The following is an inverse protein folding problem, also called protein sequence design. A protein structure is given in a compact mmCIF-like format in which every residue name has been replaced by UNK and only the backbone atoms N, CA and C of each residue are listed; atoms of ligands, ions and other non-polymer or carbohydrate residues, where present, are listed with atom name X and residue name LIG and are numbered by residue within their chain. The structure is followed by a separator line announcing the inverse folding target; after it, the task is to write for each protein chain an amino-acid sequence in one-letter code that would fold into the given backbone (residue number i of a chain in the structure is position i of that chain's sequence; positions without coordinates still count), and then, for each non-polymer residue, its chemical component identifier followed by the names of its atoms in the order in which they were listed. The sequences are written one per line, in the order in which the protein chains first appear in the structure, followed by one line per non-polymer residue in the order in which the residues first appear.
data_IF_601533032507
#
_entry.id   IF_601533032507
#
_cell.length_a   1.000
_cell.length_b   1.000
_cell.length_c   1.000
_cell.angle_alpha   90.00
_cell.angle_beta   90.00
_cell.angle_gamma   90.00
#
_symmetry.space_group_name_H-M   'P 1'
#
loop_
_entity.id
_entity.type
_entity.pdbx_description
1 polymer ?
#
# COMPACT_ATOMS: atom_id res chain seq x y z
N UNK A 1 19.31 24.51 -13.54
CA UNK A 1 18.79 23.16 -13.56
C UNK A 1 18.54 22.85 -11.68
N UNK A 2 17.31 22.83 -11.60
CA UNK A 2 16.79 23.13 -10.27
C UNK A 2 15.27 21.78 -10.21
N UNK A 3 15.41 20.46 -9.95
CA UNK A 3 14.76 19.60 -10.05
C UNK A 3 13.76 19.74 -9.00
N UNK A 4 12.93 20.83 -8.71
CA UNK A 4 12.19 20.37 -7.30
C UNK A 4 11.78 18.94 -7.34
N UNK A 5 11.82 18.22 -5.84
CA UNK A 5 10.98 16.73 -5.39
C UNK A 5 9.59 16.91 -6.10
N UNK A 6 9.30 16.40 -7.21
CA UNK A 6 8.22 16.33 -7.98
C UNK A 6 7.57 15.56 -6.84
N UNK A 7 6.13 16.44 -6.16
CA UNK A 7 5.37 16.11 -5.20
C UNK A 7 4.79 14.34 -5.21
N UNK A 8 5.25 13.34 -6.37
CA UNK A 8 4.53 12.46 -6.56
C UNK A 8 4.70 11.80 -4.68
N UNK A 9 3.40 10.83 -4.93
CA UNK A 9 3.48 10.13 -3.73
C UNK A 9 3.84 8.83 -3.85
N UNK A 10 4.71 8.73 -2.70
CA UNK A 10 5.61 7.37 -2.98
C UNK A 10 5.02 6.23 -1.69
N UNK A 11 4.93 5.18 -1.77
CA UNK A 11 4.59 4.04 -1.05
C UNK A 11 5.78 4.28 0.15
N UNK A 12 4.83 3.87 1.23
CA UNK A 12 5.81 3.12 2.04
C UNK A 12 6.58 2.20 2.06
N UNK A 13 7.99 2.12 2.14
CA UNK A 13 8.19 0.48 2.31
C UNK A 13 7.53 -0.68 3.49
N UNK A 14 7.75 -1.88 3.03
CA UNK A 14 7.43 -2.88 3.58
C UNK A 14 8.77 -3.81 4.05
N UNK A 15 8.39 -3.96 5.49
CA UNK A 15 8.93 -4.87 6.20
C UNK A 15 8.50 -6.63 6.01
N UNK A 16 8.04 -7.14 6.81
CA UNK A 16 7.55 -8.35 6.89
C UNK A 16 6.35 -8.49 5.54
N UNK A 17 6.85 -9.46 4.84
CA UNK A 17 6.10 -10.00 3.81
C UNK A 17 5.14 -10.81 4.27
N UNK A 18 4.13 -10.16 4.74
CA UNK A 18 2.57 -10.91 5.30
C UNK A 18 1.36 -10.68 4.97
N UNK A 19 0.45 -11.34 4.62
CA UNK A 19 -0.70 -10.82 4.25
C UNK A 19 -1.35 -9.84 5.46
N UNK A 20 -1.77 -8.59 5.47
CA UNK A 20 -2.33 -8.08 6.20
C UNK A 20 -3.59 -7.89 6.34
N UNK A 21 -4.37 -9.15 5.90
CA UNK A 21 -5.81 -9.55 6.34
C UNK A 21 -5.97 -10.30 8.21
N UNK A 22 -6.55 -10.03 8.59
CA UNK A 22 -6.38 -10.37 10.13
C UNK A 22 -6.91 -11.93 9.96
N UNK A 23 -5.63 -12.69 10.66
CA UNK A 23 -5.54 -13.90 10.45
C UNK A 23 -4.40 -14.18 9.64
N UNK A 24 -4.31 -13.90 8.56
CA UNK A 24 -3.67 -14.85 7.27
C UNK A 24 -2.71 -14.46 7.38
N UNK A 25 -1.80 -16.04 7.50
CA UNK A 25 0.23 -16.33 7.13
C UNK A 25 0.18 -15.92 5.70
N UNK A 26 -0.40 -16.00 5.04
CA UNK A 26 -0.09 -16.33 3.28
C UNK A 26 0.65 -15.19 2.69
N UNK A 27 1.85 -15.80 2.01
CA UNK A 27 2.84 -14.72 1.06
C UNK A 27 2.04 -13.92 0.15
N UNK A 28 2.33 -12.22 0.77
CA UNK A 28 1.25 -11.67 -0.29
C UNK A 28 2.04 -11.69 -1.51
N UNK A 29 0.95 -11.27 -2.67
CA UNK A 29 1.26 -10.63 -3.75
C UNK A 29 0.84 -9.53 -4.39
N UNK A 30 0.41 -8.44 -3.49
CA UNK A 30 0.40 -7.10 -3.79
C UNK A 30 0.24 -6.19 -2.81
N UNK A 31 0.70 -4.90 -3.17
CA UNK A 31 0.10 -4.06 -2.75
C UNK A 31 -0.66 -2.91 -2.52
N UNK A 32 -1.70 -2.91 -1.91
CA UNK A 32 -3.00 -1.98 -1.84
C UNK A 32 -2.60 -0.91 -1.17
N UNK A 33 -2.26 0.02 -1.83
CA UNK A 33 -1.76 1.36 -1.77
C UNK A 33 -2.75 2.19 -1.57
N UNK A 34 -3.03 3.07 -0.03
CA UNK A 34 -4.32 3.87 0.46
C UNK A 34 -3.37 4.96 1.28
N UNK A 35 -4.38 6.18 1.23
CA UNK A 35 -4.56 7.54 2.38
C UNK A 35 -5.73 7.63 2.91
N UNK A 36 -5.82 7.95 4.00
CA UNK A 36 -6.67 8.34 4.70
C UNK A 36 -6.30 10.31 5.02
N UNK A 37 -7.42 11.15 4.30
CA UNK A 37 -6.74 12.60 4.17
C UNK A 37 -6.79 13.02 5.70
N UNK A 38 -7.52 12.30 6.18
CA UNK A 38 -7.81 13.14 8.10
C UNK A 38 -6.61 12.45 8.60
N UNK A 39 -5.69 11.83 8.48
CA UNK A 39 -4.35 11.66 9.24
C UNK A 39 -3.39 11.86 8.45
N UNK A 40 -3.33 12.12 7.09
CA UNK A 40 -2.12 11.83 6.05
C UNK A 40 -2.01 12.65 5.67
N UNK A 41 -0.67 13.37 4.69
CA UNK A 41 -0.53 14.38 3.81
C UNK A 41 -0.82 13.83 2.75
N UNK A 42 -1.04 14.77 1.90
CA UNK A 42 -1.97 14.20 0.18
C UNK A 42 -0.86 13.05 -0.64
N UNK A 43 0.47 13.32 0.02
CA UNK A 43 1.63 12.61 -0.97
C UNK A 43 1.79 11.20 -0.20
N UNK A 44 1.43 10.80 1.03
CA UNK A 44 1.39 9.83 1.60
C UNK A 44 0.62 8.51 0.97
N UNK A 45 1.51 7.44 0.98
CA UNK A 45 0.82 6.34 0.69
C UNK A 45 1.22 5.13 1.31
N UNK A 46 0.34 4.85 2.55
CA UNK A 46 0.28 3.52 3.35
C UNK A 46 0.47 2.17 2.61
N UNK A 47 0.81 1.19 2.86
CA UNK A 47 0.69 0.32 1.86
C UNK A 47 0.10 -1.10 3.20
N UNK A 48 -0.36 -1.90 2.48
CA UNK A 48 -1.47 -3.45 3.36
C UNK A 48 -1.00 -3.99 2.07
N UNK A 49 -0.09 -5.59 2.51
CA UNK A 49 -0.05 -6.83 1.45
C UNK A 49 -0.84 -7.32 1.50
N UNK A 50 -1.34 -7.95 0.17
CA UNK A 50 -2.68 -9.30 0.42
C UNK A 50 -1.96 -9.92 -0.85
N UNK A 51 -2.61 -10.99 -0.04
CA UNK A 51 -2.28 -12.50 -0.73
C UNK A 51 -3.04 -12.33 -2.11
N UNK A 52 -3.38 -13.35 -3.27
CA UNK A 52 -4.21 -13.78 -4.25
C UNK A 52 -6.05 -13.41 -3.55
N UNK A 53 -6.28 -14.19 -2.27
CA UNK A 53 -7.38 -14.53 -1.73
C UNK A 53 -8.01 -13.22 -1.22
N UNK A 54 -7.17 -12.26 -0.35
CA UNK A 54 -7.73 -11.43 0.27
C UNK A 54 -7.04 -10.19 -0.12
N UNK A 55 -7.12 -10.04 -1.68
CA UNK A 55 -6.38 -8.99 -2.78
C UNK A 55 -7.84 -7.15 -2.17
N UNK A 56 -8.79 -8.34 -2.97
CA UNK A 56 -9.95 -7.75 -3.40
C UNK A 56 -11.00 -7.24 -2.04
N UNK A 57 -11.11 -8.13 -1.30
CA UNK A 57 -11.92 -7.68 0.09
C UNK A 57 -11.23 -6.50 0.53
N UNK A 58 -9.40 -6.48 0.90
CA UNK A 58 -8.89 -5.32 1.74
C UNK A 58 -8.83 -4.18 0.40
N UNK A 59 -9.23 -4.15 -1.01
CA UNK A 59 -9.28 -3.26 -1.90
C UNK A 59 -10.84 -2.72 -1.57
N UNK A 60 -11.26 -3.50 -1.25
CA UNK A 60 -13.19 -2.79 -1.33
C UNK A 60 -13.09 -2.08 -0.06
N UNK A 61 -12.48 -2.48 0.89
CA UNK A 61 -12.63 -1.85 2.51
C UNK A 61 -12.33 -0.58 2.44
N UNK A 62 -11.14 -0.32 1.71
CA UNK A 62 -10.03 1.15 1.50
C UNK A 62 -11.51 1.77 0.24
N UNK A 63 -12.04 1.42 -0.39
CA UNK A 63 -12.46 2.21 -1.80
C UNK A 63 -13.75 2.41 -1.10
N UNK A 64 -14.84 1.98 -0.40
CA UNK A 64 -16.26 2.35 -0.10
C UNK A 64 -15.86 4.07 1.14
N UNK A 65 -14.34 3.72 1.66
CA UNK A 65 -14.11 4.78 2.73
C UNK A 65 -13.26 6.06 1.74
N UNK A 66 -13.27 5.56 0.55
CA UNK A 66 -12.59 6.31 -0.39
C UNK A 66 -11.44 7.12 -0.04
N UNK A 67 -10.49 5.57 0.87
CA UNK A 67 -9.16 5.67 1.14
C UNK A 67 -7.67 4.70 0.07
N UNK A 68 -8.89 3.76 -0.95
CA UNK A 68 -8.12 3.36 -2.09
C UNK A 68 -7.66 3.88 -2.60
N UNK A 69 -5.68 3.85 -2.81
CA UNK A 69 -5.13 4.87 -4.17
C UNK A 69 -4.50 4.30 -5.21
N UNK A 70 -4.09 2.90 -5.13
CA UNK A 70 -3.56 2.06 -6.00
C UNK A 70 -3.39 0.48 -5.48
N UNK A 71 -3.20 -0.12 -6.37
CA UNK A 71 -3.07 -1.63 -6.39
C UNK A 71 -1.59 -2.45 -6.99
N UNK A 72 -0.62 -2.39 -6.47
CA UNK A 72 0.09 -2.95 -7.27
C UNK A 72 0.86 -4.11 -6.98
N UNK A 73 1.78 -5.03 -8.09
CA UNK A 73 2.39 -6.41 -7.55
C UNK A 73 3.51 -5.78 -6.38
N UNK A 74 3.51 -7.42 -5.62
CA UNK A 74 4.52 -7.05 -4.36
C UNK A 74 5.59 -6.16 -4.50
N UNK A 75 6.29 -6.74 -6.24
CA UNK A 75 7.72 -6.86 -6.59
C UNK A 75 7.98 -4.97 -6.56
N UNK A 76 6.69 -4.55 -6.82
CA UNK A 76 7.41 -2.95 -7.31
C UNK A 76 7.68 -2.18 -5.74
N UNK A 77 7.33 -2.80 -4.60
CA UNK A 77 7.06 -2.28 -3.38
C UNK A 77 8.60 -2.24 -3.01
N UNK A 78 9.23 -1.10 -1.94
CA UNK A 78 10.53 -1.03 -1.49
C UNK A 78 10.65 -1.77 -0.55
N UNK A 79 11.68 -2.38 0.27
CA UNK A 79 11.45 -2.97 1.48
C UNK A 79 12.62 -2.48 2.37
N UNK A 80 12.44 -2.66 3.90
CA UNK A 80 12.84 -1.88 4.69
C UNK A 80 14.40 -2.64 4.83
N UNK A 81 15.55 -2.34 4.70
CA UNK A 81 16.95 -3.24 4.95
C UNK A 81 17.08 -3.91 3.70
N UNK A 82 16.74 -3.90 2.36
CA UNK A 82 17.68 -4.04 1.34
C UNK A 82 19.15 -3.12 1.16
#
# INVERSE_FOLDING_TARGET
MSTTPDGSAVPDAVDELVCSARGCRQAPAWGVLWNNPKLHTPQRRKVWLACEDHREHLSEYLRVRDFLRDVVPVDDLDRVGT
#
